data_IF_668896840774
#
_entry.id   IF_668896840774
#
_cell.length_a   1.000
_cell.length_b   1.000
_cell.length_c   1.000
_cell.angle_alpha   90.00
_cell.angle_beta   90.00
_cell.angle_gamma   90.00
#
_symmetry.space_group_name_H-M   'P 1'
#
loop_
_entity.id
_entity.type
_entity.pdbx_description
1 polymer ?
#
# COMPACT_ATOMS: atom_id res chain seq x y z
N UNK A 1 -13.21 2.53 9.50
CA UNK A 1 -11.72 3.36 9.32
C UNK A 1 -10.88 2.29 10.32
N UNK A 2 -8.91 2.79 9.24
CA UNK A 2 -8.24 1.71 9.74
C UNK A 2 -7.92 2.19 11.15
N UNK A 3 -7.75 1.15 12.01
CA UNK A 3 -7.26 1.02 13.26
C UNK A 3 -5.71 2.03 13.35
N UNK A 4 -5.92 3.16 13.80
CA UNK A 4 -4.45 3.98 14.00
C UNK A 4 -3.36 2.98 14.32
N UNK A 5 -3.67 2.08 15.12
CA UNK A 5 -1.75 1.32 15.69
C UNK A 5 -1.65 0.57 14.21
N UNK A 6 -1.88 0.39 13.05
CA UNK A 6 -1.64 -0.18 12.33
C UNK A 6 -1.17 0.53 10.99
N UNK A 7 -1.44 2.01 11.36
CA UNK A 7 -0.48 3.34 10.24
C UNK A 7 0.99 2.98 10.52
N UNK A 8 1.87 3.02 9.55
CA UNK A 8 3.23 3.53 9.70
C UNK A 8 3.26 5.20 9.31
N UNK A 9 3.41 5.79 9.91
CA UNK A 9 2.98 7.31 10.46
C UNK A 9 4.41 8.09 9.79
N UNK A 10 5.26 7.36 9.54
CA UNK A 10 6.95 7.76 8.90
C UNK A 10 7.01 7.45 7.57
N UNK A 11 5.39 6.95 7.41
CA UNK A 11 5.90 7.07 5.51
C UNK A 11 4.68 7.30 4.98
N UNK A 12 4.62 7.60 4.02
CA UNK A 12 3.25 7.74 3.03
C UNK A 12 3.26 7.46 1.98
N UNK A 13 2.22 7.16 1.23
CA UNK A 13 2.12 7.00 0.29
C UNK A 13 2.64 7.68 -1.11
N UNK A 14 2.68 8.65 -1.00
CA UNK A 14 3.66 9.47 -1.97
C UNK A 14 5.36 9.32 -1.86
N UNK A 15 5.68 8.18 -1.20
CA UNK A 15 7.05 7.73 -1.25
C UNK A 15 7.16 6.32 -1.85
N UNK A 16 6.34 5.91 -2.50
CA UNK A 16 6.09 4.89 -3.36
C UNK A 16 6.08 5.31 -4.89
N UNK A 17 7.06 5.11 -5.61
CA UNK A 17 7.17 5.38 -6.74
C UNK A 17 5.93 4.77 -8.17
N UNK A 18 4.62 5.08 -7.56
CA UNK A 18 3.01 4.77 -8.33
C UNK A 18 3.32 5.69 -9.48
N UNK A 19 2.61 5.01 -10.33
CA UNK A 19 2.31 5.92 -11.65
C UNK A 19 1.18 7.36 -11.14
N UNK A 20 1.15 8.51 -11.74
CA UNK A 20 0.45 9.52 -11.09
C UNK A 20 -1.22 9.29 -11.15
N UNK A 21 -1.67 8.57 -11.78
CA UNK A 21 -2.87 7.98 -11.77
C UNK A 21 -3.31 7.23 -10.79
N UNK A 22 -2.45 6.26 -10.18
CA UNK A 22 -2.77 5.36 -8.79
C UNK A 22 -2.56 6.59 -7.85
N UNK A 23 -1.65 7.23 -7.50
CA UNK A 23 -0.79 8.04 -6.63
C UNK A 23 -2.00 9.16 -6.43
N UNK A 24 -3.11 10.11 -7.44
CA UNK A 24 -3.89 10.87 -7.53
C UNK A 24 -5.00 9.99 -7.03
N UNK A 25 -5.30 8.92 -7.35
CA UNK A 25 -6.52 8.05 -6.72
C UNK A 25 -6.17 7.79 -5.35
N UNK A 26 -5.12 7.21 -4.44
CA UNK A 26 -5.30 7.04 -3.41
C UNK A 26 -4.89 8.87 -2.81
N UNK A 27 -4.92 9.55 -2.86
CA UNK A 27 -5.08 11.00 -2.58
C UNK A 27 -6.55 11.54 -2.69
N UNK A 28 -6.92 10.99 -3.28
CA UNK A 28 -8.75 11.35 -3.18
C UNK A 28 -9.49 10.56 -2.74
N UNK A 29 -8.62 8.80 -2.06
CA UNK A 29 -9.50 8.38 -0.89
C UNK A 29 -9.05 9.09 0.55
N UNK A 30 -8.23 9.61 0.22
CA UNK A 30 -7.54 10.90 2.19
C UNK A 30 -6.96 9.53 2.49
N UNK A 31 -6.14 8.67 1.89
CA UNK A 31 -5.19 7.66 1.87
C UNK A 31 -3.22 8.10 2.69
N UNK A 32 -3.23 8.91 3.51
CA UNK A 32 -2.15 9.25 3.45
C UNK A 32 -0.64 8.16 3.43
N UNK A 33 -1.23 7.47 4.85
CA UNK A 33 -0.23 6.75 5.43
C UNK A 33 -0.46 5.10 5.15
N UNK A 34 0.42 4.81 4.58
CA UNK A 34 0.10 3.02 4.27
C UNK A 34 0.19 2.66 5.70
N UNK A 35 -0.47 1.53 5.88
CA UNK A 35 -0.92 0.92 6.88
C UNK A 35 0.37 -0.06 7.09
N UNK A 36 0.89 -0.61 8.32
CA UNK A 36 2.34 -1.51 8.17
C UNK A 36 2.57 -2.76 7.14
N UNK A 37 1.34 -3.24 7.23
CA UNK A 37 1.49 -4.34 6.40
C UNK A 37 1.49 -4.43 4.69
N UNK A 38 1.06 -2.99 4.39
CA UNK A 38 1.26 -1.98 2.90
C UNK A 38 2.73 -1.74 2.86
N UNK A 39 3.12 -1.15 3.83
CA UNK A 39 4.60 -0.25 3.53
C UNK A 39 5.26 -1.30 3.27
N UNK A 40 5.50 -2.70 3.50
CA UNK A 40 6.59 -3.23 3.68
C UNK A 40 6.09 -4.26 2.43
N UNK A 41 4.93 -4.69 2.21
CA UNK A 41 4.89 -5.39 1.16
C UNK A 41 4.89 -5.17 -0.43
N UNK A 42 4.03 -3.73 0.11
CA UNK A 42 4.26 -2.93 -1.61
C UNK A 42 5.63 -2.75 -2.32
N UNK A 43 6.75 -2.42 -1.52
CA UNK A 43 8.22 -2.25 -2.20
C UNK A 43 8.62 -3.84 -2.90
N UNK A 44 8.27 -4.70 -2.27
CA UNK A 44 8.44 -6.41 -2.23
C UNK A 44 8.06 -6.54 -3.55
N UNK A 45 6.42 -5.93 -3.46
CA UNK A 45 5.82 -6.63 -4.93
C UNK A 45 5.82 -5.90 -6.03
N UNK A 46 6.38 -4.58 -5.80
CA UNK A 46 6.49 -3.88 -7.02
C UNK A 46 8.54 -4.18 -7.57
N UNK A 47 9.00 -4.61 -6.79
CA UNK A 47 9.87 -5.30 -6.94
C UNK A 47 10.20 -6.21 -7.56
N UNK A 48 8.84 -7.22 -7.65
CA UNK A 48 8.35 -8.57 -8.23
C UNK A 48 8.81 -10.00 -7.13
N UNK A 49 8.98 -9.96 -5.98
CA UNK A 49 9.33 -10.97 -4.81
C UNK A 49 8.02 -11.40 -4.83
N UNK A 50 8.09 -12.66 -4.67
CA UNK A 50 7.06 -13.30 -4.02
C UNK A 50 7.27 -13.36 -2.22
N UNK A 51 5.71 -13.27 -1.48
CA UNK A 51 5.30 -12.58 -0.32
C UNK A 51 4.50 -13.45 0.40
N UNK A 52 4.97 -13.95 1.28
CA UNK A 52 3.88 -14.29 2.29
C UNK A 52 3.63 -13.34 3.30
N UNK A 53 2.09 -13.03 3.75
CA UNK A 53 2.11 -11.77 4.00
C UNK A 53 0.95 -12.33 5.31
N UNK A 54 1.03 -12.12 6.34
CA UNK A 54 0.28 -12.58 7.53
C UNK A 54 -0.29 -11.14 8.64
N UNK A 55 -1.22 -10.91 8.34
CA UNK A 55 -1.81 -9.94 8.95
C UNK A 55 -3.43 -10.27 9.14
N UNK A 56 -4.02 -9.34 10.27
CA UNK A 56 -5.74 -9.44 10.73
C UNK A 56 -6.51 -8.74 9.31
N UNK A 57 -7.63 -9.21 9.62
CA UNK A 57 -8.65 -8.50 8.52
C UNK A 57 -8.78 -6.97 9.14
N UNK A 58 -8.81 -5.95 8.01
CA UNK A 58 -9.11 -4.91 8.47
C UNK A 58 -7.45 -4.27 7.97
N UNK A 59 -6.37 -4.88 7.71
CA UNK A 59 -5.30 -4.39 7.86
C UNK A 59 -4.71 -3.80 6.83
N UNK A 60 -5.80 -4.05 5.82
CA UNK A 60 -5.49 -3.30 4.37
C UNK A 60 -4.84 -3.92 3.61
N UNK A 61 -4.69 -5.64 3.72
CA UNK A 61 -3.83 -6.30 2.93
C UNK A 61 -4.44 -6.24 1.25
N UNK A 62 -5.57 -6.14 1.14
CA UNK A 62 -6.10 -6.02 0.13
C UNK A 62 -5.61 -5.10 -1.15
N UNK A 63 -5.32 -3.84 -0.62
CA UNK A 63 -4.92 -2.78 -1.36
C UNK A 63 -2.81 -2.85 -1.37
N UNK A 64 -2.84 -3.63 -0.15
CA UNK A 64 -0.89 -4.20 -0.25
C UNK A 64 -1.23 -5.16 -1.58
N UNK A 65 -1.90 -5.86 -2.36
CA UNK A 65 -1.32 -6.79 -3.20
C UNK A 65 -1.88 -6.28 -4.41
N UNK A 66 -3.00 -5.50 -4.43
CA UNK A 66 -3.82 -4.69 -5.72
C UNK A 66 -3.03 -3.61 -6.17
N UNK A 67 -2.73 -2.81 -5.34
CA UNK A 67 -2.03 -1.29 -5.66
C UNK A 67 -0.62 -2.26 -6.74
N UNK A 68 0.38 -3.07 -6.44
CA UNK A 68 1.38 -3.07 -7.12
C UNK A 68 0.45 -3.81 -8.42
N UNK A 69 -0.10 -4.50 -8.76
CA UNK A 69 -1.07 -5.65 -9.60
C UNK A 69 -1.57 -4.14 -10.76
N UNK A 70 -2.35 -3.28 -10.16
CA UNK A 70 -2.43 -2.52 -10.75
C UNK A 70 -1.48 -1.29 -11.39
N UNK A 71 -0.65 -1.38 -10.79
CA UNK A 71 0.56 -0.93 -11.29
C UNK A 71 1.30 -1.57 -12.30
N UNK A 72 1.49 -2.36 -12.51
CA UNK A 72 2.21 -3.79 -13.12
C UNK A 72 1.70 -3.74 -14.56
N UNK A 73 -0.18 -3.38 -14.62
CA UNK A 73 -0.94 -3.36 -15.96
C UNK A 73 -0.97 -2.15 -16.41
N UNK A 74 -0.33 -0.59 -15.86
CA UNK A 74 -0.52 0.51 -16.05
C UNK A 74 0.91 1.19 -17.00
#
# INVERSE_FOLDING_TARGET
MADQHLLEENETFASFDFDPRITRAIAQMQFVHPTLVQAKAIPLAMAGKDILARARTGSGKTAAYTLPIVQKLL
#
